data_IF_752489476757
#
_entry.id   IF_752489476757
#
_cell.length_a   1.000
_cell.length_b   1.000
_cell.length_c   1.000
_cell.angle_alpha   90.00
_cell.angle_beta   90.00
_cell.angle_gamma   90.00
#
_symmetry.space_group_name_H-M   'P 1'
#
loop_
_entity.id
_entity.type
_entity.pdbx_description
1 polymer ?
#
# COMPACT_ATOMS: atom_id res chain seq x y z
N UNK A 1 -29.12 -2.62 -27.69
CA UNK A 1 -30.12 -1.94 -27.49
C UNK A 1 -31.13 -2.18 -26.07
N UNK A 2 -30.55 -0.62 -25.46
CA UNK A 2 -30.93 -0.64 -24.22
C UNK A 2 -32.62 0.40 -24.36
N UNK A 3 -33.58 -0.59 -23.82
CA UNK A 3 -34.94 0.25 -23.30
C UNK A 3 -34.61 1.34 -22.38
N UNK A 4 -35.49 1.98 -23.21
CA UNK A 4 -35.50 3.79 -21.69
C UNK A 4 -36.59 3.08 -20.83
N UNK A 5 -36.23 3.04 -19.78
CA UNK A 5 -36.48 2.64 -18.29
C UNK A 5 -37.46 4.34 -18.02
N UNK A 6 -38.91 3.59 -17.94
CA UNK A 6 -39.69 4.82 -17.14
C UNK A 6 -39.50 5.45 -15.91
N UNK A 7 -40.32 6.79 -16.41
CA UNK A 7 -40.07 7.71 -15.60
C UNK A 7 -40.53 7.31 -13.96
N UNK A 8 -41.35 6.56 -14.02
CA UNK A 8 -42.09 5.55 -12.65
C UNK A 8 -40.83 4.90 -11.69
N UNK A 9 -40.50 4.35 -12.78
CA UNK A 9 -39.27 3.28 -11.82
C UNK A 9 -38.31 4.37 -11.43
N UNK A 10 -37.97 5.37 -11.93
CA UNK A 10 -36.65 5.88 -11.33
C UNK A 10 -36.97 6.63 -10.33
N UNK A 11 -38.15 7.33 -10.29
CA UNK A 11 -38.51 7.89 -8.66
C UNK A 11 -39.08 6.91 -8.10
N UNK A 12 -39.17 5.76 -7.83
CA UNK A 12 -39.79 4.57 -6.72
C UNK A 12 -37.98 3.87 -6.40
N UNK A 13 -37.05 3.93 -7.54
CA UNK A 13 -35.56 3.40 -6.88
C UNK A 13 -35.20 4.97 -6.30
N UNK A 14 -35.19 5.97 -6.44
CA UNK A 14 -34.76 7.01 -5.60
C UNK A 14 -35.56 7.26 -4.35
N UNK A 15 -36.55 6.70 -3.69
CA UNK A 15 -37.16 6.71 -2.97
C UNK A 15 -35.96 5.32 -2.22
N UNK A 16 -36.10 4.66 -2.45
CA UNK A 16 -35.43 3.33 -1.82
C UNK A 16 -33.78 3.43 -1.37
N UNK A 17 -33.22 4.41 -2.50
CA UNK A 17 -31.97 4.55 -1.92
C UNK A 17 -31.54 6.01 -0.56
N UNK A 18 -33.03 6.56 -0.63
CA UNK A 18 -33.04 7.42 0.65
C UNK A 18 -33.52 6.65 1.76
N UNK A 19 -34.12 5.91 1.75
CA UNK A 19 -34.54 5.13 2.86
C UNK A 19 -33.17 4.18 3.31
N UNK A 20 -32.10 3.09 2.34
CA UNK A 20 -30.71 3.11 2.76
C UNK A 20 -29.90 3.82 3.29
N UNK A 21 -29.69 5.32 3.37
CA UNK A 21 -29.16 6.09 3.30
C UNK A 21 -29.58 6.39 5.15
N UNK A 22 -30.38 6.14 5.33
CA UNK A 22 -31.14 6.19 6.76
C UNK A 22 -30.83 5.07 7.64
N UNK A 23 -30.88 3.61 7.03
CA UNK A 23 -30.32 2.76 7.76
C UNK A 23 -28.97 2.12 7.97
N UNK A 24 -27.93 2.49 6.97
CA UNK A 24 -26.83 2.48 7.39
C UNK A 24 -25.75 3.84 8.33
N UNK A 25 -26.58 4.73 8.82
CA UNK A 25 -25.67 5.84 9.54
C UNK A 25 -25.22 5.58 11.36
N UNK A 26 -25.53 4.06 10.93
CA UNK A 26 -24.52 3.27 12.14
C UNK A 26 -23.14 3.00 11.93
N UNK A 27 -22.92 2.99 10.66
CA UNK A 27 -21.87 2.46 9.91
C UNK A 27 -21.08 3.16 9.49
N UNK A 28 -20.73 4.54 9.81
CA UNK A 28 -19.49 5.09 9.27
C UNK A 28 -18.47 5.58 9.64
N UNK A 29 -18.25 5.08 10.84
CA UNK A 29 -17.16 5.11 11.71
C UNK A 29 -16.35 3.53 11.77
N UNK A 30 -15.34 3.77 10.46
CA UNK A 30 -14.45 2.75 11.25
C UNK A 30 -13.45 2.93 12.42
N UNK A 31 -13.05 1.57 13.09
CA UNK A 31 -12.23 2.00 14.35
C UNK A 31 -10.68 1.73 13.58
N UNK A 32 -9.77 2.08 14.43
CA UNK A 32 -8.23 2.04 14.19
C UNK A 32 -8.17 0.88 15.08
N UNK A 33 -7.61 -0.38 14.67
CA UNK A 33 -7.91 -1.92 15.81
C UNK A 33 -6.02 -1.79 15.76
N UNK A 34 -5.15 -1.57 14.49
CA UNK A 34 -3.81 -1.46 14.80
C UNK A 34 -2.91 -0.31 14.01
N UNK A 35 -1.56 -0.42 14.17
CA UNK A 35 -0.81 0.16 13.52
C UNK A 35 0.10 -0.59 13.11
N UNK A 36 0.74 -0.36 11.65
CA UNK A 36 1.89 -1.38 11.19
C UNK A 36 3.14 -0.23 11.52
N UNK A 37 4.72 -1.11 11.83
CA UNK A 37 5.83 -0.40 11.94
C UNK A 37 6.68 -0.88 10.87
N UNK A 38 7.02 0.03 10.04
CA UNK A 38 7.54 -0.57 9.02
C UNK A 38 8.90 0.20 8.76
N UNK A 39 9.80 -0.07 7.60
CA UNK A 39 10.93 0.50 6.92
C UNK A 39 10.39 1.88 6.42
N UNK A 40 9.19 2.11 6.10
CA UNK A 40 9.26 3.18 5.03
C UNK A 40 8.80 4.55 5.54
N UNK A 41 9.74 5.83 6.31
CA UNK A 41 9.13 6.75 7.34
C UNK A 41 8.29 7.83 6.12
N UNK A 42 8.44 7.30 4.98
CA UNK A 42 7.60 8.58 4.03
C UNK A 42 6.97 7.73 2.78
N UNK A 43 6.21 8.46 2.23
CA UNK A 43 5.33 8.05 0.92
C UNK A 43 5.84 7.65 0.15
N UNK A 44 7.54 8.44 -0.58
CA UNK A 44 8.62 8.12 -1.36
C UNK A 44 9.56 6.76 -1.23
N UNK A 45 8.90 4.85 -1.93
CA UNK A 45 10.36 4.67 -2.11
C UNK A 45 9.09 3.69 -1.82
N UNK A 46 8.21 3.63 -0.94
CA UNK A 46 7.06 2.62 -0.45
C UNK A 46 7.16 1.72 -2.08
N UNK A 47 6.89 0.14 -1.78
CA UNK A 47 6.27 -0.59 -3.19
C UNK A 47 4.88 -0.29 -3.86
N UNK A 48 4.77 -0.13 -5.09
CA UNK A 48 3.70 0.17 -5.37
C UNK A 48 2.40 -0.75 -5.33
N UNK A 49 2.67 -1.68 -4.81
CA UNK A 49 1.42 -3.47 -4.58
C UNK A 49 2.24 -4.14 -3.46
N UNK A 50 1.58 -4.57 -2.80
CA UNK A 50 2.11 -5.97 -1.41
C UNK A 50 2.53 -6.85 -2.28
N UNK A 51 3.48 -7.33 -1.59
CA UNK A 51 3.74 -8.75 -2.68
C UNK A 51 5.12 -8.26 -3.76
N UNK A 52 5.10 -7.19 -3.74
CA UNK A 52 6.24 -6.58 -4.99
C UNK A 52 7.76 -6.85 -4.45
N UNK A 53 7.74 -7.03 -3.02
CA UNK A 53 9.45 -7.23 -2.04
C UNK A 53 9.25 -7.67 -1.03
N UNK A 54 10.02 -8.43 -0.79
CA UNK A 54 10.35 -8.60 1.14
C UNK A 54 10.40 -7.82 2.36
N UNK A 55 9.71 -6.61 2.00
CA UNK A 55 9.30 -5.60 3.14
C UNK A 55 8.88 -6.36 4.23
N UNK A 56 9.08 -6.06 5.37
CA UNK A 56 8.56 -6.56 6.47
C UNK A 56 7.98 -5.19 7.24
N UNK A 57 6.53 -6.06 8.11
CA UNK A 57 5.68 -4.78 9.05
C UNK A 57 5.49 -5.71 10.45
N UNK A 58 5.42 -4.94 11.64
CA UNK A 58 5.33 -5.35 12.39
C UNK A 58 3.46 -4.59 12.76
N UNK A 59 2.51 -5.59 12.89
CA UNK A 59 0.99 -4.78 13.29
C UNK A 59 1.20 -5.38 14.30
N UNK A 60 0.72 -3.71 15.41
CA UNK A 60 0.72 -4.26 16.87
C UNK A 60 -0.93 -2.76 16.83
N UNK A 61 -1.38 -3.73 17.59
CA UNK A 61 -2.86 -4.04 17.85
C UNK A 61 -3.05 -2.38 19.08
N UNK A 62 -3.98 -1.35 19.02
CA UNK A 62 -4.43 -0.70 20.01
C UNK A 62 -4.73 -1.20 21.09
N UNK A 63 -4.72 -0.82 22.28
CA UNK A 63 -4.51 -1.65 23.25
C UNK A 63 -5.88 -1.85 24.08
N UNK A 64 -7.17 -1.36 23.24
CA UNK A 64 -8.29 -2.20 23.33
C UNK A 64 -8.57 -3.68 22.46
N UNK A 65 -7.90 -3.69 21.64
CA UNK A 65 -7.35 -4.92 20.92
C UNK A 65 -6.85 -5.98 20.87
N UNK A 66 -5.95 -5.89 21.85
CA UNK A 66 -4.50 -6.44 22.22
C UNK A 66 -5.37 -7.86 23.10
N UNK A 67 -6.47 -8.22 22.72
CA UNK A 67 -7.10 -10.05 23.37
C UNK A 67 -6.54 -10.57 22.68
N UNK A 68 -5.65 -11.47 23.12
CA UNK A 68 -4.82 -12.97 22.49
C UNK A 68 -5.86 -14.17 21.71
N UNK A 69 -7.23 -13.88 22.04
CA UNK A 69 -8.45 -14.66 21.81
C UNK A 69 -8.97 -14.39 20.69
N UNK A 70 -8.22 -13.06 20.00
CA UNK A 70 -8.94 -12.66 18.66
C UNK A 70 -8.06 -12.97 17.61
N UNK A 71 -6.71 -13.48 17.90
CA UNK A 71 -5.96 -13.86 17.01
C UNK A 71 -5.91 -15.63 16.86
N UNK A 72 -6.61 -16.26 17.94
CA UNK A 72 -6.71 -17.75 18.09
C UNK A 72 -7.16 -18.61 16.69
N UNK A 73 -5.74 -19.33 16.04
CA UNK A 73 -6.23 -19.84 14.89
C UNK A 73 -5.88 -19.10 13.52
N UNK A 74 -5.18 -17.61 13.68
CA UNK A 74 -4.53 -16.82 12.54
C UNK A 74 -3.39 -17.55 12.31
N UNK A 75 -2.49 -18.50 13.00
CA UNK A 75 -1.43 -19.12 12.80
C UNK A 75 -1.32 -20.16 11.87
N UNK A 76 -2.85 -20.84 11.49
CA UNK A 76 -2.64 -21.79 10.39
C UNK A 76 -2.95 -21.15 8.98
N UNK A 77 -3.10 -19.55 8.81
CA UNK A 77 -3.00 -18.76 8.00
C UNK A 77 -1.61 -18.67 6.91
N UNK A 78 -0.99 -18.67 6.33
CA UNK A 78 -0.06 -18.25 5.78
C UNK A 78 -0.10 -16.53 5.14
N UNK A 79 -1.10 -16.17 4.65
CA UNK A 79 -1.56 -14.71 3.85
C UNK A 79 -2.77 -14.11 4.96
N UNK A 80 -2.81 -12.46 5.24
CA UNK A 80 -3.63 -11.96 5.08
C UNK A 80 -4.14 -10.56 4.56
N UNK A 81 -5.70 -10.49 4.50
CA UNK A 81 -5.84 -9.12 3.85
C UNK A 81 -5.70 -7.91 5.10
N UNK A 82 -5.29 -7.14 4.68
CA UNK A 82 -4.92 -5.72 5.81
C UNK A 82 -5.86 -4.79 4.96
N UNK A 83 -7.14 -4.33 5.59
CA UNK A 83 -7.76 -3.31 5.01
C UNK A 83 -7.08 -1.82 6.32
N UNK A 84 -6.12 -0.96 5.69
CA UNK A 84 -6.02 0.41 5.78
C UNK A 84 -5.98 1.59 5.31
N UNK A 85 -5.74 2.76 6.28
CA UNK A 85 -6.00 4.05 5.64
C UNK A 85 -4.85 4.85 5.37
N UNK A 86 -5.08 5.36 4.18
CA UNK A 86 -3.93 6.42 3.81
C UNK A 86 -4.30 7.60 4.51
N UNK A 87 -3.38 7.70 5.56
CA UNK A 87 -2.73 8.57 6.43
C UNK A 87 -2.09 10.10 5.85
N UNK A 88 -1.95 10.24 4.69
CA UNK A 88 -0.77 11.41 4.35
C UNK A 88 -2.29 11.89 3.29
N UNK A 89 -3.24 11.46 3.18
CA UNK A 89 -4.15 11.90 1.58
C UNK A 89 -4.90 12.89 2.59
N UNK A 90 -5.04 14.00 2.19
CA UNK A 90 -5.63 15.23 2.62
C UNK A 90 -5.96 15.53 1.70
N UNK A 91 -7.88 15.28 1.91
CA UNK A 91 -8.90 15.62 0.89
C UNK A 91 -9.35 16.68 1.83
N UNK A 92 -9.25 18.07 0.65
CA UNK A 92 -9.98 19.04 1.28
C UNK A 92 -11.66 19.08 1.07
N UNK A 93 -11.96 19.30 1.93
CA UNK A 93 -13.12 18.84 2.79
C UNK A 93 -14.08 18.57 1.36
N UNK A 94 -15.04 18.17 1.62
CA UNK A 94 -16.01 17.37 0.57
C UNK A 94 -16.43 17.40 -0.81
N UNK A 95 -15.36 17.36 -1.55
CA UNK A 95 -15.09 16.92 -3.34
C UNK A 95 -14.21 15.71 -3.32
N UNK A 96 -14.41 15.25 -4.02
CA UNK A 96 -13.75 13.94 -4.60
C UNK A 96 -13.71 14.25 -5.72
N UNK A 97 -12.56 13.85 -6.75
CA UNK A 97 -12.65 13.91 -8.51
C UNK A 97 -13.11 12.48 -8.87
N UNK A 98 -13.84 12.23 -9.66
CA UNK A 98 -14.16 10.73 -10.43
C UNK A 98 -13.25 10.14 -11.51
N UNK A 99 -12.21 11.26 -11.30
CA UNK A 99 -11.09 10.69 -12.33
C UNK A 99 -9.59 11.18 -11.37
N UNK A 100 -8.72 10.32 -12.12
CA UNK A 100 -7.14 10.32 -11.39
C UNK A 100 -6.54 9.93 -12.75
N UNK A 101 -5.19 10.55 -12.54
CA UNK A 101 -4.22 10.40 -13.82
C UNK A 101 -3.32 9.41 -12.95
N UNK A 102 -2.73 8.09 -13.35
CA UNK A 102 -2.42 7.39 -12.57
C UNK A 102 -0.69 7.50 -13.64
N UNK A 103 0.29 7.51 -12.67
CA UNK A 103 1.48 8.29 -12.89
C UNK A 103 2.31 6.81 -13.97
N UNK A 104 1.91 5.70 -13.81
CA UNK A 104 2.00 4.83 -14.65
C UNK A 104 1.61 5.05 -15.92
N UNK A 105 0.36 5.69 -16.32
CA UNK A 105 -0.19 5.63 -17.52
C UNK A 105 0.32 7.48 -18.13
N UNK A 106 1.79 7.80 -17.81
CA UNK A 106 2.85 8.91 -17.78
C UNK A 106 2.00 10.19 -17.67
N UNK A 107 0.77 9.93 -16.50
CA UNK A 107 0.75 11.05 -15.83
C UNK A 107 -0.58 12.13 -16.83
N UNK A 108 -0.45 12.05 -18.02
CA UNK A 108 -1.58 12.61 -18.96
C UNK A 108 -3.05 11.64 -19.39
N UNK A 109 -2.84 10.26 -19.13
CA UNK A 109 -4.01 9.84 -19.45
C UNK A 109 -5.11 9.88 -17.69
N UNK A 110 -6.42 10.11 -17.90
CA UNK A 110 -7.16 9.84 -17.20
C UNK A 110 -7.87 8.61 -17.37
N UNK A 111 -8.20 8.23 -15.92
CA UNK A 111 -9.08 6.94 -15.77
C UNK A 111 -9.77 7.26 -14.12
N UNK A 112 -11.12 6.37 -14.22
CA UNK A 112 -12.38 6.21 -13.21
C UNK A 112 -11.38 6.07 -12.24
N UNK A 113 -11.66 6.73 -10.95
CA UNK A 113 -11.11 6.65 -9.40
C UNK A 113 -11.50 4.61 -9.22
N UNK A 114 -12.17 4.41 -9.37
CA UNK A 114 -12.84 2.84 -9.53
C UNK A 114 -12.09 1.89 -10.44
N UNK A 115 -11.71 2.25 -11.46
CA UNK A 115 -10.83 1.71 -12.25
C UNK A 115 -9.72 1.48 -11.87
N UNK A 116 -8.80 1.94 -10.79
CA UNK A 116 -7.57 1.95 -9.80
C UNK A 116 -7.57 1.94 -8.33
N UNK A 117 -6.26 2.06 -7.78
CA UNK A 117 -6.00 1.53 -6.46
C UNK A 117 -5.37 2.85 -6.67
N UNK A 118 -5.72 4.35 -6.54
CA UNK A 118 -5.62 5.55 -6.54
C UNK A 118 -6.05 5.88 -5.09
N UNK A 119 -5.26 6.49 -3.91
CA UNK A 119 -5.57 6.92 -2.73
C UNK A 119 -6.54 8.47 -2.86
N UNK A 120 -6.52 8.82 -3.58
CA UNK A 120 -7.57 9.89 -4.05
C UNK A 120 -9.00 9.53 -4.19
N UNK A 121 -9.48 8.59 -3.36
CA UNK A 121 -11.03 8.23 -3.95
C UNK A 121 -11.69 8.78 -2.57
N UNK A 122 -13.05 8.36 -2.78
CA UNK A 122 -14.07 9.19 -1.84
C UNK A 122 -13.70 8.34 -0.27
N UNK A 123 -13.40 7.00 -0.07
CA UNK A 123 -12.85 6.45 0.96
C UNK A 123 -11.14 6.44 0.99
N UNK A 124 -10.40 6.51 1.67
CA UNK A 124 -9.11 6.64 1.11
C UNK A 124 -8.49 5.12 1.96
N UNK A 125 -9.11 3.88 1.84
CA UNK A 125 -8.93 3.01 1.83
C UNK A 125 -8.04 1.76 1.05
N UNK A 126 -6.88 1.43 1.53
CA UNK A 126 -6.00 0.65 0.85
C UNK A 126 -6.89 -1.24 1.26
N UNK A 127 -5.88 -1.89 0.68
CA UNK A 127 -6.33 -3.23 0.82
C UNK A 127 -4.95 -4.11 0.31
N UNK A 128 -4.10 -5.04 1.10
CA UNK A 128 -2.93 -5.35 0.65
C UNK A 128 -2.92 -6.70 1.02
N UNK A 129 -2.65 -8.07 0.74
CA UNK A 129 -2.43 -9.22 0.25
C UNK A 129 -1.00 -9.46 1.35
N UNK A 130 -0.61 -9.70 2.30
CA UNK A 130 0.51 -9.81 3.04
C UNK A 130 0.98 -11.64 3.62
N UNK A 131 2.00 -11.55 3.87
CA UNK A 131 2.29 -13.60 4.20
C UNK A 131 2.67 -12.96 6.16
N UNK A 132 1.76 -13.95 6.59
CA UNK A 132 2.22 -13.78 7.99
C UNK A 132 3.74 -14.27 8.45
N UNK A 133 4.65 -13.73 8.80
CA UNK A 133 6.01 -14.58 9.04
C UNK A 133 5.61 -15.38 10.42
N UNK A 134 5.11 -15.01 11.44
CA UNK A 134 5.11 -15.16 12.59
C UNK A 134 4.57 -14.19 13.75
N UNK A 135 3.27 -14.71 14.67
CA UNK A 135 3.11 -14.08 15.99
C UNK A 135 4.83 -13.68 16.69
N UNK A 136 4.44 -12.49 17.17
CA UNK A 136 5.37 -12.34 18.53
C UNK A 136 5.00 -11.84 19.59
N UNK A 137 5.21 -12.40 20.56
CA UNK A 137 5.03 -12.10 21.71
C UNK A 137 5.67 -10.45 22.31
N UNK A 138 5.36 -9.22 22.33
CA UNK A 138 6.13 -8.67 22.67
C UNK A 138 5.81 -7.74 24.17
N UNK A 139 6.74 -7.38 24.98
CA UNK A 139 6.70 -7.12 26.59
C UNK A 139 5.66 -5.76 26.70
N UNK A 140 5.76 -4.80 25.72
CA UNK A 140 4.89 -3.53 25.68
C UNK A 140 3.90 -3.42 24.99
N UNK A 141 4.00 -4.55 24.45
CA UNK A 141 2.91 -4.26 23.05
C UNK A 141 1.82 -5.58 22.62
N UNK A 142 2.23 -6.40 23.21
CA UNK A 142 1.39 -7.85 23.74
C UNK A 142 1.49 -8.61 22.50
N UNK A 143 0.91 -9.48 22.23
CA UNK A 143 0.81 -10.00 20.48
C UNK A 143 0.23 -9.41 19.12
N UNK A 144 2.25 -9.48 18.78
CA UNK A 144 2.38 -8.47 17.63
C UNK A 144 2.04 -9.93 16.24
N UNK A 145 1.69 -9.27 15.28
CA UNK A 145 1.88 -10.38 13.95
C UNK A 145 3.25 -9.30 13.51
N UNK A 146 3.82 -9.88 13.02
CA UNK A 146 5.25 -10.09 12.09
C UNK A 146 4.39 -10.46 10.46
N UNK A 147 4.61 -9.53 9.67
CA UNK A 147 4.03 -9.46 8.14
C UNK A 147 5.55 -9.39 7.14
N UNK A 148 5.12 -10.10 6.07
CA UNK A 148 6.03 -9.07 4.61
C UNK A 148 5.40 -9.18 3.90
N UNK A 149 6.10 -8.34 2.78
CA UNK A 149 5.18 -8.19 1.39
C UNK A 149 4.34 -6.72 1.61
N UNK A 150 4.63 -5.82 2.65
CA UNK A 150 4.31 -4.96 3.26
C UNK A 150 4.51 -3.23 2.00
N UNK A 151 3.04 -2.91 1.59
CA UNK A 151 3.02 -1.29 0.87
C UNK A 151 2.73 -0.40 1.64
N UNK A 152 3.26 -0.45 2.97
CA UNK A 152 2.68 0.60 3.98
C UNK A 152 3.54 1.57 4.18
N UNK A 153 3.48 2.80 4.63
CA UNK A 153 4.47 3.52 5.72
C UNK A 153 3.90 3.06 7.22
N UNK A 154 4.82 3.76 7.85
CA UNK A 154 5.08 3.48 9.21
C UNK A 154 4.01 4.12 9.77
N UNK A 155 3.60 3.73 10.81
CA UNK A 155 2.54 4.24 11.38
C UNK A 155 1.19 3.80 10.71
N UNK A 156 0.87 3.59 9.76
CA UNK A 156 -0.55 3.63 8.58
C UNK A 156 -1.54 2.38 9.63
N UNK A 157 -2.61 3.21 9.93
CA UNK A 157 -3.82 2.71 10.80
C UNK A 157 -4.49 1.50 9.86
N UNK A 158 -4.78 0.61 10.60
CA UNK A 158 -5.15 -0.86 10.43
C UNK A 158 -6.64 -0.35 10.52
N UNK A 159 -7.66 -0.82 9.68
CA UNK A 159 -8.98 -0.76 10.28
C UNK A 159 -9.77 -2.10 10.48
N UNK A 160 -8.96 -3.11 9.49
CA UNK A 160 -9.48 -4.48 9.55
C UNK A 160 -8.07 -5.78 8.96
N UNK A 161 -8.45 -6.91 9.45
CA UNK A 161 -7.43 -8.19 9.08
C UNK A 161 -8.33 -8.95 9.26
N UNK A 162 -8.28 -10.13 7.68
CA UNK A 162 -8.73 -11.28 7.41
C UNK A 162 -7.88 -11.85 6.85
N UNK A 163 -8.02 -13.77 7.28
CA UNK A 163 -7.45 -14.81 6.15
C UNK A 163 -7.60 -14.27 5.17
N UNK A 164 -6.08 -14.71 3.84
CA UNK A 164 -6.59 -14.82 2.24
C UNK A 164 -6.82 -16.47 2.29
N UNK A 165 -8.13 -16.89 1.62
CA UNK A 165 -8.91 -18.34 1.46
C UNK A 165 -8.39 -18.51 -0.43
N UNK A 166 -7.27 -19.38 -0.25
CA UNK A 166 -6.45 -19.29 -1.69
C UNK A 166 -7.75 -19.73 -2.29
N UNK A 167 -8.74 -20.75 -1.99
CA UNK A 167 -9.68 -21.12 -2.89
C UNK A 167 -11.15 -20.39 -3.26
N UNK A 168 -11.02 -19.00 -3.00
CA UNK A 168 -11.87 -17.93 -2.97
C UNK A 168 -11.24 -17.02 -3.72
N UNK A 169 -10.19 -16.42 -2.99
CA UNK A 169 -9.23 -14.66 -3.20
C UNK A 169 -8.59 -15.11 -4.43
N UNK A 170 -8.04 -16.50 -4.94
CA UNK A 170 -7.09 -17.00 -6.13
C UNK A 170 -7.84 -16.69 -7.27
N UNK A 171 -7.61 -15.83 -8.38
CA UNK A 171 -8.18 -15.36 -9.92
C UNK A 171 -7.57 -15.55 -10.76
N UNK A 172 -6.36 -16.57 -11.06
CA UNK A 172 -5.35 -16.61 -11.70
C UNK A 172 -6.06 -16.07 -13.39
N UNK A 173 -7.05 -16.59 -13.99
CA UNK A 173 -7.60 -16.25 -15.10
C UNK A 173 -8.00 -14.44 -15.06
N UNK A 174 -7.61 -14.04 -14.48
CA UNK A 174 -8.38 -12.50 -14.11
C UNK A 174 -7.40 -11.02 -14.73
N UNK A 175 -7.68 -10.47 -15.48
CA UNK A 175 -7.77 -9.69 -16.29
C UNK A 175 -6.99 -8.29 -15.40
N UNK A 176 -5.61 -7.72 -15.31
CA UNK A 176 -5.53 -6.70 -14.88
C UNK A 176 -5.34 -5.34 -15.40
N UNK A 177 -6.03 -5.03 -16.52
CA UNK A 177 -6.43 -3.95 -17.13
C UNK A 177 -4.83 -3.26 -17.55
N UNK A 178 -4.66 -1.83 -17.53
CA UNK A 178 -3.71 -1.30 -17.86
C UNK A 178 -2.15 -1.66 -16.77
N UNK A 179 -2.44 -2.09 -15.42
CA UNK A 179 -1.77 -2.52 -14.97
C UNK A 179 -0.88 -4.05 -15.30
N UNK A 180 -1.47 -4.38 -16.14
CA UNK A 180 -0.56 -5.70 -16.47
C UNK A 180 0.13 -5.73 -17.57
N UNK A 181 0.09 -4.63 -18.05
CA UNK A 181 0.83 -3.74 -19.34
C UNK A 181 2.36 -3.38 -18.66
N UNK A 182 2.42 -3.37 -17.80
CA UNK A 182 3.95 -2.61 -17.62
C UNK A 182 4.61 -3.47 -15.89
N UNK A 183 3.97 -5.02 -15.93
CA UNK A 183 4.41 -5.89 -14.65
C UNK A 183 6.07 -5.52 -14.66
N UNK A 184 6.71 -6.10 -15.79
CA UNK A 184 7.88 -6.62 -16.52
C UNK A 184 9.29 -5.29 -16.22
N UNK A 185 8.73 -4.03 -16.05
CA UNK A 185 9.89 -3.52 -15.62
C UNK A 185 10.12 -3.31 -14.69
N UNK A 186 11.63 -3.72 -14.76
CA UNK A 186 12.68 -3.66 -13.70
C UNK A 186 13.92 -2.27 -14.07
N UNK A 187 14.46 -1.83 -12.80
CA UNK A 187 15.78 -1.43 -13.39
C UNK A 187 16.76 -2.18 -12.66
N UNK A 188 18.51 -2.12 -13.44
CA UNK A 188 19.16 -2.69 -12.87
C UNK A 188 19.76 -1.58 -11.87
N UNK A 189 20.27 -2.49 -10.69
CA UNK A 189 20.78 -1.61 -10.03
C UNK A 189 22.14 -1.61 -9.41
N UNK A 190 22.54 -0.50 -9.01
CA UNK A 190 24.01 -0.52 -8.88
C UNK A 190 24.35 -0.02 -7.47
N UNK A 191 24.78 -0.95 -6.41
CA UNK A 191 25.03 0.17 -5.30
C UNK A 191 26.78 0.07 -5.01
N UNK A 192 27.30 0.92 -4.69
CA UNK A 192 28.40 1.48 -4.14
C UNK A 192 29.06 -0.18 -2.95
N UNK A 193 29.86 -0.59 -2.79
CA UNK A 193 29.96 -1.54 -1.92
C UNK A 193 29.99 -0.85 -0.31
N UNK A 194 30.42 0.15 -0.11
CA UNK A 194 30.78 1.13 0.93
C UNK A 194 29.50 1.50 1.28
N UNK A 195 28.62 1.78 0.05
CA UNK A 195 26.79 2.11 0.49
C UNK A 195 26.28 1.11 1.24
N UNK A 196 26.87 0.22 0.23
CA UNK A 196 25.82 -1.74 0.98
C UNK A 196 26.32 -2.09 2.28
N UNK A 197 27.36 -1.82 2.60
CA UNK A 197 27.94 -2.27 4.17
C UNK A 197 27.32 -1.54 5.34
N UNK A 198 26.49 0.02 4.95
CA UNK A 198 26.14 0.51 5.56
C UNK A 198 24.36 0.08 6.05
N UNK A 199 23.97 -0.78 5.11
CA UNK A 199 22.74 -1.04 5.18
C UNK A 199 22.80 -2.34 6.07
N UNK A 200 22.11 -3.08 7.18
CA UNK A 200 21.97 -3.68 7.49
C UNK A 200 21.46 -5.17 6.50
N UNK A 201 22.42 -6.39 7.12
CA UNK A 201 22.60 -7.64 5.89
C UNK A 201 21.19 -8.02 5.24
N UNK A 202 20.55 -8.03 6.42
CA UNK A 202 18.77 -8.53 6.23
C UNK A 202 18.08 -7.34 5.72
N UNK A 203 18.11 -6.48 5.42
CA UNK A 203 17.65 -5.02 4.66
C UNK A 203 17.89 -4.93 3.19
N UNK A 204 19.43 -5.54 2.77
CA UNK A 204 20.17 -5.36 1.48
C UNK A 204 18.88 -6.16 0.65
N UNK A 205 18.59 -7.38 0.59
CA UNK A 205 17.89 -8.03 -0.77
C UNK A 205 16.17 -6.66 -0.84
N UNK A 206 16.01 -6.36 0.62
CA UNK A 206 14.59 -5.53 0.35
C UNK A 206 15.15 -4.10 -0.03
N UNK A 207 15.73 -3.62 -0.38
CA UNK A 207 16.52 -2.08 -0.68
C UNK A 207 16.58 -2.77 -1.99
N UNK A 208 17.44 -3.88 -2.42
CA UNK A 208 17.32 -3.86 -3.68
C UNK A 208 16.43 -3.95 -4.91
N UNK A 209 15.45 -4.84 -4.31
CA UNK A 209 14.36 -5.35 -5.02
C UNK A 209 12.90 -3.78 -4.39
N UNK A 210 13.47 -3.08 -4.01
CA UNK A 210 12.39 -1.64 -3.87
C UNK A 210 13.56 -0.94 -5.24
N UNK A 211 14.29 -0.42 -4.91
CA UNK A 211 15.11 0.16 -6.03
C UNK A 211 15.08 -0.56 -7.65
N UNK A 212 14.77 -1.82 -7.60
CA UNK A 212 15.01 -2.44 -9.35
C UNK A 212 13.22 -1.91 -9.86
N UNK A 213 12.72 -1.79 -8.89
CA UNK A 213 10.81 -1.31 -9.46
C UNK A 213 10.45 0.41 -9.49
N UNK A 214 11.39 0.95 -9.66
CA UNK A 214 11.89 2.40 -10.32
C UNK A 214 10.74 3.27 -9.20
N UNK A 215 11.49 3.41 -8.19
CA UNK A 215 10.86 4.50 -7.19
C UNK A 215 10.18 5.92 -7.78
N UNK A 216 11.08 6.12 -8.92
CA UNK A 216 10.62 7.08 -9.48
C UNK A 216 9.07 7.72 -9.83
N UNK A 217 8.58 9.09 -9.78
CA UNK A 217 7.59 9.08 -10.57
C UNK A 217 7.28 9.26 -12.04
N UNK A 218 6.83 8.52 -12.82
CA UNK A 218 7.07 7.72 -13.62
C UNK A 218 7.25 8.90 -15.26
N UNK A 219 6.77 10.03 -14.82
CA UNK A 219 6.83 11.46 -15.73
C UNK A 219 8.15 11.96 -15.53
N UNK A 220 9.25 11.37 -14.67
CA UNK A 220 10.18 12.06 -14.20
C UNK A 220 11.31 11.20 -15.14
N UNK A 221 11.94 11.89 -16.68
CA UNK A 221 13.09 11.06 -17.08
C UNK A 221 14.32 11.87 -16.98
N UNK A 222 14.87 12.59 -15.79
CA UNK A 222 15.83 13.20 -16.24
C UNK A 222 17.16 12.81 -15.84
N UNK A 223 18.07 12.25 -16.31
CA UNK A 223 19.23 11.28 -15.69
C UNK A 223 20.53 12.15 -14.79
N UNK A 224 20.20 13.84 -15.20
CA UNK A 224 20.97 13.99 -13.80
C UNK A 224 20.36 14.26 -12.59
N UNK A 225 18.88 13.82 -12.19
CA UNK A 225 18.37 14.43 -10.95
C UNK A 225 18.66 13.44 -9.93
N UNK A 226 18.89 13.74 -8.76
CA UNK A 226 19.60 12.92 -7.90
C UNK A 226 18.11 12.98 -6.81
N UNK A 227 17.51 11.70 -6.53
CA UNK A 227 16.44 11.30 -5.72
C UNK A 227 16.47 10.81 -4.41
N UNK A 228 15.72 11.21 -3.70
CA UNK A 228 16.31 10.61 -1.94
C UNK A 228 15.11 9.53 -1.18
N UNK A 229 15.40 8.75 -0.81
CA UNK A 229 14.47 8.15 -0.24
C UNK A 229 14.77 7.46 0.94
N UNK A 230 13.90 7.53 1.85
CA UNK A 230 14.21 7.30 3.37
C UNK A 230 13.83 5.58 3.42
N UNK A 231 14.95 5.23 3.90
CA UNK A 231 14.49 3.16 4.15
C UNK A 231 15.08 3.02 5.52
N UNK A 232 14.57 1.95 6.21
CA UNK A 232 15.49 1.48 7.43
C UNK A 232 16.29 2.28 8.73
N UNK A 233 15.59 3.51 8.74
CA UNK A 233 16.67 4.97 8.92
C UNK A 233 18.10 5.37 8.20
N UNK A 234 17.76 4.92 6.93
CA UNK A 234 19.04 5.51 6.44
C UNK A 234 18.31 6.31 5.12
N UNK A 235 18.76 7.61 4.00
CA UNK A 235 18.63 8.53 3.80
C UNK A 235 19.23 7.69 2.43
N UNK A 236 18.71 7.14 1.30
CA UNK A 236 19.43 6.46 -0.05
C UNK A 236 18.86 7.62 -0.96
N UNK A 237 20.29 7.86 -1.67
CA UNK A 237 20.18 9.09 -2.92
C UNK A 237 20.67 8.13 -3.94
N UNK A 238 20.05 8.22 -5.31
CA UNK A 238 20.30 7.42 -6.35
C UNK A 238 19.84 8.90 -7.79
N UNK A 239 20.42 7.93 -8.80
CA UNK A 239 19.86 8.55 -9.97
C UNK A 239 19.66 7.77 -10.89
N UNK A 240 18.83 7.64 -12.08
CA UNK A 240 18.13 6.64 -13.09
C UNK A 240 19.18 7.15 -14.31
N UNK A 241 19.37 6.14 -15.62
CA UNK A 241 20.50 6.76 -16.26
C UNK A 241 19.86 5.49 -17.12
N UNK A 242 19.06 6.06 -18.37
CA UNK A 242 17.96 4.53 -19.28
C UNK A 242 17.73 3.52 -18.52
N UNK A 243 18.35 2.54 -18.00
CA UNK A 243 17.30 1.05 -17.93
C UNK A 243 18.25 1.00 -16.21
N UNK A 244 19.16 1.63 -15.76
CA UNK A 244 20.02 1.42 -14.63
C UNK A 244 19.74 2.57 -13.92
N UNK A 245 19.88 2.50 -12.26
CA UNK A 245 19.87 3.23 -11.28
C UNK A 245 21.03 2.72 -10.20
N UNK A 246 21.71 4.05 -10.63
CA UNK A 246 22.97 4.07 -9.79
C UNK A 246 22.37 4.96 -8.11
N UNK A 247 22.97 4.06 -7.10
CA UNK A 247 23.02 4.64 -5.70
C UNK A 247 24.57 5.38 -5.78
N UNK A 248 23.94 6.87 -5.40
CA UNK A 248 24.90 8.35 -5.05
C UNK A 248 25.74 7.82 -3.71
N UNK A 249 24.82 7.42 -2.74
CA UNK A 249 24.87 8.19 -1.74
C UNK A 249 24.17 7.58 -0.74
N UNK A 250 24.76 6.23 0.71
CA UNK A 250 23.65 5.86 1.91
C UNK A 250 24.32 6.73 3.35
N UNK A 251 23.32 7.30 4.15
CA UNK A 251 23.71 8.02 4.95
C UNK A 251 22.42 7.77 5.67
N UNK A 252 23.26 7.50 7.48
CA UNK A 252 22.12 7.33 8.35
C UNK A 252 21.34 8.76 8.45
N UNK A 253 20.18 8.48 8.57
CA UNK A 253 19.17 9.95 9.23
C UNK A 253 19.71 10.09 11.05
N UNK A 254 19.87 10.98 10.87
CA UNK A 254 19.52 11.77 12.34
C UNK A 254 18.46 12.14 12.46
N UNK A 255 18.21 11.12 14.16
CA UNK A 255 16.52 11.18 14.70
C UNK A 255 16.64 12.55 15.18
N UNK A 256 15.61 13.36 14.18
CA UNK A 256 15.33 14.68 14.89
C UNK A 256 14.41 14.36 16.44
#
# INVERSE_FOLDING_TARGET
>A
MCEPVSGHEVVKKKKDCNNLEKETAGLEKVKVIARIHTDFPTKFGIPRQSGLSDAAGLVVFEPEFRQPDALRGIEEYTHLWILWGFSEVRQESGTWKATVRPPRLGGNERVGVFACRSPYRPNPIGLSCVKLERIISHEKYGMCLLVSGVDMMDQTPIYDIKPYLPYVDAHPEASGGFAHKKQTYHLEVHIPYEGMKKIPEEKRKVLMQILSQDPRPSYQNDPERVYGMGFAGFEVKFRVEGSTLYVVSVTKKQKK
#
